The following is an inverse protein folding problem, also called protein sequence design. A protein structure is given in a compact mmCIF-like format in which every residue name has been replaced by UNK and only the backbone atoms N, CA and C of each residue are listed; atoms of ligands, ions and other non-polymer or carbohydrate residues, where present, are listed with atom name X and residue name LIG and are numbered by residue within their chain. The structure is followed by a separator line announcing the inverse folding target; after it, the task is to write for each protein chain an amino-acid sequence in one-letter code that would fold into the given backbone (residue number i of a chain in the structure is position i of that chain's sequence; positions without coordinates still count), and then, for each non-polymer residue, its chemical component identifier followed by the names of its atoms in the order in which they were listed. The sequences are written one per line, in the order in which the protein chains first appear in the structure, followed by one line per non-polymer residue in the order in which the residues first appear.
data_IF_360122564573
#
_entry.id   IF_360122564573
#
_cell.length_a   1.000
_cell.length_b   1.000
_cell.length_c   1.000
_cell.angle_alpha   90.00
_cell.angle_beta   90.00
_cell.angle_gamma   90.00
#
_symmetry.space_group_name_H-M   'P 1'
#
loop_
_entity.id
_entity.type
_entity.pdbx_description
1 polymer ?
#
# COMPACT_ATOMS: atom_id res chain seq x y z
N UNK A 1 -0.21 -17.45 9.16
CA UNK A 1 1.05 -17.53 8.80
C UNK A 1 1.75 -16.28 9.32
N UNK A 2 2.88 -16.18 9.71
CA UNK A 2 3.84 -15.16 10.85
C UNK A 2 4.43 -14.34 9.48
N UNK A 3 4.46 -14.46 8.38
CA UNK A 3 5.17 -13.45 7.38
C UNK A 3 4.14 -12.92 7.13
N UNK A 4 2.71 -13.00 6.68
CA UNK A 4 1.91 -11.99 6.58
C UNK A 4 1.64 -10.67 7.56
N UNK A 5 1.63 -11.03 8.39
CA UNK A 5 1.68 -10.31 10.00
C UNK A 5 2.43 -9.11 10.14
N UNK A 6 3.69 -9.82 9.95
CA UNK A 6 5.04 -8.75 10.01
C UNK A 6 5.01 -8.31 8.56
N UNK A 7 4.36 -8.34 7.36
CA UNK A 7 4.94 -7.50 6.60
C UNK A 7 4.29 -5.97 6.30
N UNK A 8 5.23 -5.26 6.34
CA UNK A 8 5.15 -3.72 6.18
C UNK A 8 5.59 -3.58 4.89
N UNK A 9 5.78 -2.01 4.71
CA UNK A 9 5.99 -1.32 3.27
C UNK A 9 7.50 -1.42 3.76
N UNK A 10 8.19 -0.79 4.48
CA UNK A 10 9.42 -0.63 4.59
C UNK A 10 10.27 0.46 3.75
N UNK A 11 9.87 1.56 3.36
CA UNK A 11 10.51 2.20 2.63
C UNK A 11 9.91 1.91 0.99
N UNK A 12 9.60 0.76 0.69
CA UNK A 12 9.24 0.38 -0.50
C UNK A 12 8.25 1.15 -1.06
N UNK A 13 8.27 1.69 -2.64
CA UNK A 13 7.00 1.60 -3.36
C UNK A 13 5.92 1.07 -3.23
N UNK A 14 5.06 1.85 -2.46
CA UNK A 14 3.19 1.35 -2.53
C UNK A 14 3.06 0.12 -3.48
N UNK A 15 3.55 0.62 -4.89
CA UNK A 15 3.23 -0.61 -6.50
C UNK A 15 3.03 -2.17 -5.70
N UNK A 16 4.82 -1.87 -5.04
CA UNK A 16 5.59 -2.97 -4.60
C UNK A 16 4.68 -4.05 -3.80
N UNK A 17 4.76 -3.13 -2.49
CA UNK A 17 4.45 -3.49 -1.27
C UNK A 17 2.61 -4.04 -1.75
N UNK A 18 2.30 -3.17 -2.40
CA UNK A 18 0.94 -4.33 -2.87
C UNK A 18 0.48 -5.66 -3.70
N UNK A 19 2.02 -5.34 -3.96
CA UNK A 19 2.32 -6.97 -5.16
C UNK A 19 2.45 -7.88 -3.56
N UNK A 20 3.20 -7.45 -3.41
CA UNK A 20 3.58 -8.71 -1.95
C UNK A 20 2.65 -8.85 -1.31
N UNK A 21 2.09 -7.96 -1.36
CA UNK A 21 0.93 -7.87 0.22
C UNK A 21 -0.17 -9.01 -0.80
N UNK A 22 -0.66 -9.13 -1.86
CA UNK A 22 -2.08 -9.72 -2.74
C UNK A 22 -1.51 -10.88 -3.03
N UNK A 23 0.03 -11.47 -2.99
CA UNK A 23 0.88 -12.64 -2.69
C UNK A 23 0.72 -13.13 -1.84
N UNK A 24 0.94 -12.71 -0.68
CA UNK A 24 1.17 -13.12 0.96
C UNK A 24 -0.64 -13.19 1.18
N UNK A 25 -1.20 -12.67 1.08
CA UNK A 25 -2.90 -12.81 1.20
C UNK A 25 -3.38 -14.15 0.43
N UNK A 26 -3.05 -14.13 -0.48
CA UNK A 26 -3.72 -15.47 -1.53
C UNK A 26 -3.28 -16.47 -0.65
N UNK A 27 -1.61 -16.86 -0.16
CA UNK A 27 -1.32 -17.94 0.83
C UNK A 27 -1.50 -17.92 2.23
N UNK A 28 -2.72 -16.76 2.59
CA UNK A 28 -3.66 -16.71 4.18
C UNK A 28 -4.89 -16.04 4.10
N UNK A 29 -5.76 -17.08 3.69
CA UNK A 29 -7.08 -16.77 3.21
C UNK A 29 -7.58 -16.50 5.20
N UNK A 30 -7.35 -17.45 5.94
CA UNK A 30 -7.68 -17.20 7.10
C UNK A 30 -7.69 -15.53 7.61
N UNK A 31 -6.12 -15.03 7.28
CA UNK A 31 -5.91 -13.57 7.87
C UNK A 31 -7.01 -12.67 7.10
N UNK A 32 -7.37 -13.00 5.42
CA UNK A 32 -8.04 -11.90 4.88
C UNK A 32 -8.81 -12.16 4.80
N UNK A 33 -9.99 -13.16 5.02
CA UNK A 33 -10.83 -14.00 4.81
C UNK A 33 -12.28 -12.84 4.47
N UNK A 34 -12.36 -11.29 4.98
CA UNK A 34 -13.18 -10.71 4.46
C UNK A 34 -12.36 -9.04 3.85
N UNK A 35 -13.33 -8.61 3.33
CA UNK A 35 -12.36 -7.15 2.74
C UNK A 35 -12.31 -6.17 3.80
N UNK A 36 -13.12 -6.68 4.68
CA UNK A 36 -12.39 -5.69 6.29
C UNK A 36 -11.03 -6.04 6.68
N UNK A 37 -10.97 -7.28 7.26
CA UNK A 37 -9.48 -7.64 7.51
C UNK A 37 -8.04 -7.28 6.62
N UNK A 38 -8.80 -7.65 5.33
CA UNK A 38 -7.66 -7.44 3.92
C UNK A 38 -7.21 -5.73 3.63
N UNK A 39 -8.46 -5.10 4.10
CA UNK A 39 -7.95 -3.52 4.33
C UNK A 39 -7.08 -3.10 5.35
N UNK A 40 -7.71 -3.49 6.59
CA UNK A 40 -7.01 -3.58 7.74
C UNK A 40 -5.72 -4.01 8.13
N UNK A 41 -5.11 -5.13 7.21
CA UNK A 41 -3.65 -5.61 7.24
C UNK A 41 -3.44 -4.44 6.15
N UNK A 42 -3.53 -4.11 5.25
CA UNK A 42 -2.71 -3.48 4.36
C UNK A 42 -2.40 -2.15 5.11
N UNK A 43 -3.69 -1.57 5.44
CA UNK A 43 -3.16 0.04 6.13
C UNK A 43 -2.29 -0.24 7.60
N UNK A 44 -2.10 -1.22 7.82
CA UNK A 44 -1.28 -1.80 9.49
C UNK A 44 0.32 -1.58 8.83
N UNK A 45 0.67 -2.15 7.62
CA UNK A 45 1.84 -2.62 6.82
C UNK A 45 2.48 -1.14 6.34
N UNK A 46 1.43 -0.18 5.96
CA UNK A 46 2.28 0.54 5.56
C UNK A 46 2.72 1.84 5.78
N UNK A 47 3.70 2.26 5.41
CA UNK A 47 4.53 3.73 6.16
C UNK A 47 3.71 4.89 6.97
N UNK A 48 4.50 5.03 7.94
CA UNK A 48 3.29 5.99 8.79
C UNK A 48 3.05 7.29 8.13
N UNK A 49 4.20 7.78 6.75
CA UNK A 49 3.44 8.87 6.15
C UNK A 49 2.73 8.59 5.47
N UNK A 50 2.72 7.44 4.77
CA UNK A 50 1.23 7.23 3.86
C UNK A 50 -0.21 6.76 4.55
N UNK A 51 0.19 5.93 6.05
CA UNK A 51 -0.60 6.00 6.73
C UNK A 51 -1.95 7.33 7.55
N UNK A 52 -0.88 8.66 7.55
CA UNK A 52 -1.31 9.76 7.69
C UNK A 52 -2.10 10.13 6.13
N UNK A 53 -2.01 9.82 5.48
CA UNK A 53 -2.38 10.36 3.96
C UNK A 53 -3.88 9.53 4.13
N UNK A 54 -4.50 8.07 4.52
CA UNK A 54 -5.15 7.45 4.64
C UNK A 54 -6.00 7.69 6.19
N UNK A 55 -5.69 8.46 7.05
CA UNK A 55 -5.68 8.38 8.17
C UNK A 55 -7.40 9.39 8.21
N UNK A 56 -7.39 10.35 7.38
CA UNK A 56 -8.71 11.11 7.10
C UNK A 56 -10.06 10.61 6.43
N UNK A 57 -10.15 8.92 6.56
CA UNK A 57 -11.35 8.60 5.64
C UNK A 57 -11.54 7.69 6.41
N UNK A 58 -13.16 6.79 6.58
CA UNK A 58 -13.92 5.89 7.13
C UNK A 58 -13.64 4.72 5.98
N UNK A 59 -13.19 3.63 7.28
CA UNK A 59 -13.13 2.30 6.78
C UNK A 59 -13.84 2.24 5.55
N UNK A 60 -15.07 2.62 5.28
CA UNK A 60 -15.99 2.21 4.26
C UNK A 60 -15.77 2.88 3.01
N UNK A 61 -14.99 4.25 3.07
CA UNK A 61 -14.56 5.10 1.81
C UNK A 61 -12.91 4.58 1.76
N UNK A 62 -12.24 3.66 2.29
CA UNK A 62 -11.29 2.72 1.88
C UNK A 62 -11.41 1.88 0.58
N UNK A 63 -11.57 2.11 -0.95
CA UNK A 63 -11.35 1.56 -1.92
C UNK A 63 -10.61 1.59 -2.52
N UNK A 64 -10.06 0.65 -3.05
CA UNK A 64 -9.13 0.29 -3.76
C UNK A 64 -8.76 1.09 -5.10
N UNK A 65 -9.79 1.77 -5.41
CA UNK A 65 -9.78 2.81 -5.89
C UNK A 65 -8.43 4.16 -5.52
N UNK A 66 -8.65 4.64 -4.33
CA UNK A 66 -7.65 5.74 -3.24
C UNK A 66 -6.45 4.76 -3.30
N UNK A 67 -6.26 3.15 -2.54
CA UNK A 67 -4.92 2.87 -2.44
C UNK A 67 -4.56 2.67 -3.81
N UNK A 68 -4.96 2.69 -5.32
CA UNK A 68 -4.74 3.03 -6.56
C UNK A 68 -3.99 4.71 -6.87
N UNK A 69 -4.82 5.31 -6.52
CA UNK A 69 -4.50 6.43 -6.83
C UNK A 69 -3.18 7.21 -5.96
N UNK A 70 -2.82 6.95 -4.71
CA UNK A 70 -1.41 7.31 -3.99
C UNK A 70 -0.60 6.31 -4.48
N UNK A 71 -1.01 4.93 -4.68
CA UNK A 71 0.43 4.42 -5.19
C UNK A 71 0.58 4.61 -7.34
N UNK A 72 -0.52 5.31 -7.45
CA UNK A 72 -0.08 6.00 -9.25
C UNK A 72 0.61 7.71 -8.56
N UNK A 73 -0.05 8.66 -7.60
CA UNK A 73 1.07 9.15 -7.30
C UNK A 73 2.27 9.13 -6.89
N UNK A 74 2.68 8.25 -6.41
CA UNK A 74 3.78 7.63 -5.89
C UNK A 74 4.83 7.49 -6.77
N UNK A 75 4.31 6.28 -7.88
CA UNK A 75 4.96 5.97 -9.14
C UNK A 75 5.64 7.30 -9.73
N UNK A 76 4.36 8.02 -9.81
CA UNK A 76 4.71 9.58 -10.90
C UNK A 76 6.14 10.45 -10.25
N UNK A 77 6.02 10.33 -9.03
CA UNK A 77 6.83 11.16 -7.65
C UNK A 77 8.46 10.22 -8.31
N UNK A 78 8.33 9.08 -8.12
CA UNK A 78 9.50 8.23 -8.65
C UNK A 78 9.72 8.07 -9.82
N UNK A 79 9.37 8.22 -10.77
CA UNK A 79 10.00 8.23 -12.08
C UNK A 79 10.03 9.88 -12.33
N UNK A 80 9.98 10.73 -12.15
CA UNK A 80 10.25 12.31 -11.61
C UNK A 80 11.37 12.41 -11.32
N UNK A 81 12.02 11.76 -10.65
CA UNK A 81 13.22 11.61 -9.49
C UNK A 81 14.19 11.01 -10.50
N UNK A 82 13.58 9.61 -10.90
CA UNK A 82 14.66 9.03 -11.76
C UNK A 82 15.19 9.94 -13.35
N UNK A 83 14.38 11.10 -13.84
CA UNK A 83 14.40 11.84 -14.78
C UNK A 83 14.68 13.26 -14.12
N UNK A 84 15.47 13.81 -13.35
CA UNK A 84 15.63 15.07 -13.21
C UNK A 84 15.75 16.30 -14.32
N UNK A 85 14.89 17.17 -15.02
CA UNK A 85 14.97 17.94 -15.75
C UNK A 85 16.31 18.38 -15.55
N UNK A 86 17.80 17.88 -16.25
CA UNK A 86 18.54 19.28 -16.32
C UNK A 86 18.18 20.08 -17.49
N UNK A 87 17.85 21.16 -16.58
CA UNK A 87 17.77 22.89 -17.65
C UNK A 87 18.72 22.94 -18.23
N UNK A 88 18.63 23.94 -19.78
CA UNK A 88 20.24 23.57 -20.70
C UNK A 88 20.71 25.14 -19.44
#
# INVERSE_FOLDING_TARGET
MKEFRNHTQNGKPIAEYHDEFQRLAHYSPDDVNTKKKKIVWFVEGLDEPIKYKLTGVDYKDMNADRVKRIADEERGILEARKFPMTAP
#
